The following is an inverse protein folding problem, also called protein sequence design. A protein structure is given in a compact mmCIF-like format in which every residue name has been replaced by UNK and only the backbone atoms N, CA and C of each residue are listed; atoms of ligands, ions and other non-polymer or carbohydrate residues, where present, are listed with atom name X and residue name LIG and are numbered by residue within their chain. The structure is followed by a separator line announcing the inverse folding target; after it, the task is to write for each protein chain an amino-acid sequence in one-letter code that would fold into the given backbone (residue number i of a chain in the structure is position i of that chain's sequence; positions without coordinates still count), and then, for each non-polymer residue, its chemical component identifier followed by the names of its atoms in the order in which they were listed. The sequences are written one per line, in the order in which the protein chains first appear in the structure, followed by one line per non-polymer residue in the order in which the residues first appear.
data_IF_607921490400
#
_entry.id   IF_607921490400
#
_cell.length_a   1.000
_cell.length_b   1.000
_cell.length_c   1.000
_cell.angle_alpha   90.00
_cell.angle_beta   90.00
_cell.angle_gamma   90.00
#
_symmetry.space_group_name_H-M   'P 1'
#
loop_
_entity.id
_entity.type
_entity.pdbx_description
1 polymer ?
#
# COMPACT_ATOMS: atom_id res chain seq x y z
N UNK A 1 -25.23 -4.13 -16.76
CA UNK A 1 -25.02 -5.21 -16.54
C UNK A 1 -23.98 -5.52 -14.86
N UNK A 2 -24.65 -5.39 -13.95
CA UNK A 2 -24.28 -6.05 -12.55
C UNK A 2 -23.37 -7.51 -12.46
N UNK A 3 -22.20 -7.19 -13.21
CA UNK A 3 -21.54 -8.57 -12.85
C UNK A 3 -21.31 -9.03 -11.12
N UNK A 4 -21.77 -9.49 -10.48
CA UNK A 4 -21.30 -10.30 -8.86
C UNK A 4 -20.61 -10.30 -9.19
N UNK A 5 -19.37 -10.05 -8.19
CA UNK A 5 -18.16 -10.30 -7.86
C UNK A 5 -18.08 -11.53 -7.68
N UNK A 6 -16.86 -12.78 -8.26
CA UNK A 6 -16.78 -13.83 -7.76
C UNK A 6 -16.40 -13.69 -6.06
N UNK A 7 -16.84 -14.89 -5.54
CA UNK A 7 -16.62 -15.53 -4.03
C UNK A 7 -15.10 -15.24 -4.47
N UNK A 8 -14.43 -15.79 -4.75
CA UNK A 8 -12.97 -15.33 -5.08
C UNK A 8 -12.32 -13.79 -4.92
N UNK A 9 -13.23 -13.08 -5.66
CA UNK A 9 -12.55 -11.72 -4.97
C UNK A 9 -13.26 -11.10 -4.01
N UNK A 10 -14.38 -11.65 -3.64
CA UNK A 10 -14.93 -11.16 -2.12
C UNK A 10 -14.00 -11.50 -1.28
N UNK A 11 -13.41 -12.88 -0.58
CA UNK A 11 -12.97 -13.56 -0.33
C UNK A 11 -11.48 -12.92 0.21
N UNK A 12 -10.77 -12.31 -0.86
CA UNK A 12 -9.43 -11.83 -1.15
C UNK A 12 -9.47 -10.38 -0.59
N UNK A 13 -10.56 -9.72 -0.61
CA UNK A 13 -10.70 -8.76 -0.51
C UNK A 13 -10.67 -8.23 1.33
N UNK A 14 -11.59 -9.57 1.79
CA UNK A 14 -11.49 -9.54 2.95
C UNK A 14 -10.41 -9.67 4.09
N UNK A 15 -9.78 -10.95 3.24
CA UNK A 15 -8.20 -11.04 3.76
C UNK A 15 -7.02 -10.10 3.90
N UNK A 16 -7.55 -9.34 2.38
CA UNK A 16 -6.51 -8.10 2.87
C UNK A 16 -6.97 -6.96 3.87
N UNK A 17 -8.26 -6.63 4.11
CA UNK A 17 -9.31 -5.64 4.99
C UNK A 17 -8.67 -6.32 6.13
N UNK A 18 -8.77 -7.84 6.90
CA UNK A 18 -8.50 -8.11 7.77
C UNK A 18 -7.27 -8.19 8.24
N UNK A 19 -5.86 -8.49 7.50
CA UNK A 19 -4.56 -8.29 7.88
C UNK A 19 -4.24 -7.13 8.27
N UNK A 20 -4.99 -6.24 7.48
CA UNK A 20 -4.53 -4.79 7.73
C UNK A 20 -5.52 -4.32 9.06
N UNK A 21 -6.49 -4.58 9.07
CA UNK A 21 -7.62 -4.28 10.42
C UNK A 21 -6.72 -5.06 11.47
N UNK A 22 -5.98 -5.95 12.22
CA UNK A 22 -5.30 -6.32 12.84
C UNK A 22 -3.94 -5.73 12.93
N UNK A 23 -3.55 -5.35 12.00
CA UNK A 23 -2.31 -4.03 12.01
C UNK A 23 -2.35 -2.90 12.42
N UNK A 24 -3.69 -2.03 12.78
CA UNK A 24 -4.09 -1.31 12.89
C UNK A 24 -3.58 -0.55 13.90
N UNK A 25 -3.48 -0.92 14.94
CA UNK A 25 -3.24 -0.52 16.03
C UNK A 25 -1.66 -0.04 16.29
N UNK A 26 -0.65 -0.83 15.46
CA UNK A 26 0.54 -0.88 15.45
C UNK A 26 1.35 -0.09 14.20
N UNK A 27 0.24 0.03 13.08
CA UNK A 27 0.88 0.11 11.92
C UNK A 27 1.56 1.64 11.57
N UNK A 28 2.87 1.75 10.78
CA UNK A 28 3.63 2.50 11.36
C UNK A 28 4.06 3.16 12.48
N UNK A 29 3.86 2.20 13.45
CA UNK A 29 4.24 3.17 14.79
C UNK A 29 5.18 2.62 15.93
N UNK A 30 5.60 0.66 15.31
CA UNK A 30 6.71 0.22 15.09
C UNK A 30 8.15 0.58 14.63
N UNK A 31 8.75 0.76 14.78
CA UNK A 31 10.26 0.81 13.95
C UNK A 31 10.22 1.84 13.43
N UNK A 32 10.85 2.10 12.31
CA UNK A 32 10.90 2.71 11.25
C UNK A 32 9.84 3.49 10.94
N UNK A 33 9.21 4.90 10.40
CA UNK A 33 8.03 5.76 10.23
C UNK A 33 8.09 5.86 8.64
N UNK A 34 8.34 4.20 7.59
CA UNK A 34 8.62 4.73 6.40
C UNK A 34 7.68 4.93 5.45
N UNK A 35 6.55 4.38 5.96
CA UNK A 35 5.05 5.09 5.22
C UNK A 35 4.85 5.64 5.45
N UNK A 36 5.17 6.43 6.62
CA UNK A 36 5.00 8.02 7.14
C UNK A 36 5.71 9.13 6.06
N UNK A 37 7.39 8.53 5.94
CA UNK A 37 7.94 9.03 5.14
C UNK A 37 7.68 8.93 3.90
N UNK A 38 7.98 7.82 2.88
CA UNK A 38 7.13 7.96 1.60
C UNK A 38 5.89 8.37 1.61
N UNK A 39 4.47 8.68 1.99
CA UNK A 39 3.42 9.67 1.93
C UNK A 39 3.50 10.76 1.93
N UNK A 40 4.69 11.36 2.80
CA UNK A 40 5.20 13.10 2.56
C UNK A 40 5.70 13.23 1.53
N UNK A 41 7.02 12.24 0.93
CA UNK A 41 7.29 12.25 -0.49
C UNK A 41 6.39 12.31 -1.20
N UNK A 42 5.20 10.98 -1.34
CA UNK A 42 4.21 11.32 -2.31
C UNK A 42 3.67 13.01 -2.54
N UNK A 43 2.85 13.34 -1.33
CA UNK A 43 2.24 14.98 -1.65
C UNK A 43 3.27 15.48 -2.34
N UNK A 44 4.37 15.75 -1.29
CA UNK A 44 5.30 16.90 -1.85
C UNK A 44 5.96 17.06 -3.77
N UNK A 45 6.10 15.55 -4.48
CA UNK A 45 6.17 15.12 -5.52
C UNK A 45 5.43 15.22 -6.05
N UNK A 46 3.72 15.41 -5.84
CA UNK A 46 2.30 15.50 -6.68
C UNK A 46 2.35 16.88 -6.92
N UNK A 47 2.88 18.00 -6.05
CA UNK A 47 2.93 19.00 -6.20
C UNK A 47 1.26 19.71 -6.04
N UNK A 48 0.60 19.42 -5.48
CA UNK A 48 -0.72 19.53 -5.01
C UNK A 48 -0.87 20.37 -4.99
N UNK A 49 -1.88 21.64 -5.16
CA UNK A 49 -2.32 23.05 -5.08
C UNK A 49 -2.86 23.33 -3.80
N UNK A 50 -3.04 24.41 -2.92
CA UNK A 50 -3.58 25.05 -1.98
C UNK A 50 -4.88 24.68 -2.65
N UNK A 51 -6.24 24.50 -1.33
CA UNK A 51 -7.64 24.38 -1.78
C UNK A 51 -8.13 23.25 -2.80
N UNK A 52 -7.11 22.58 -3.36
CA UNK A 52 -7.69 21.17 -3.64
C UNK A 52 -8.47 20.46 -2.89
N UNK A 53 -9.27 19.87 -3.78
CA UNK A 53 -10.62 18.59 -3.46
C UNK A 53 -9.60 16.81 -3.54
N UNK A 54 -8.89 16.64 -2.70
CA UNK A 54 -8.07 14.96 -2.90
C UNK A 54 -8.63 14.04 -2.48
N UNK A 55 -8.38 12.93 -3.10
CA UNK A 55 -9.18 11.48 -2.67
C UNK A 55 -7.33 10.83 -2.11
N UNK A 56 -7.62 9.94 -0.85
CA UNK A 56 -6.51 9.06 -0.96
C UNK A 56 -7.01 7.82 -0.73
N UNK A 57 -6.81 6.58 -1.77
CA UNK A 57 -7.39 5.15 -1.99
C UNK A 57 -6.11 4.93 -0.96
N UNK A 58 -6.83 4.02 -0.49
CA UNK A 58 -6.39 2.91 0.66
C UNK A 58 -5.49 3.84 1.49
N UNK A 59 -5.98 4.79 2.32
CA UNK A 59 -5.52 5.35 3.04
C UNK A 59 -4.81 5.00 4.32
N UNK A 60 -4.96 3.47 4.71
CA UNK A 60 -4.36 2.89 5.80
C UNK A 60 -4.37 3.83 7.28
N UNK A 61 -3.44 4.11 7.77
CA UNK A 61 -3.32 4.88 8.77
C UNK A 61 -3.30 6.65 8.83
N UNK A 62 -3.43 6.71 7.32
CA UNK A 62 -3.48 8.29 7.22
C UNK A 62 -2.00 8.38 6.83
N UNK A 63 -1.16 7.51 6.12
CA UNK A 63 0.52 8.41 6.18
C UNK A 63 0.07 9.70 4.85
N UNK A 64 -0.51 9.31 4.16
CA UNK A 64 -0.85 10.14 3.02
C UNK A 64 -1.62 11.24 3.51
N UNK A 65 -2.94 11.18 4.15
CA UNK A 65 -4.06 11.93 4.33
C UNK A 65 -3.67 13.15 5.03
N UNK A 66 -3.06 12.86 6.08
CA UNK A 66 -2.40 14.02 6.98
C UNK A 66 -1.83 14.93 6.56
N UNK A 67 -0.98 14.32 5.15
CA UNK A 67 0.39 15.19 4.76
C UNK A 67 -0.30 15.75 3.67
N UNK A 68 -1.25 15.41 2.95
CA UNK A 68 -1.98 16.16 2.24
C UNK A 68 -3.12 17.10 2.60
N UNK A 69 -3.51 16.80 3.84
CA UNK A 69 -4.70 17.71 4.70
C UNK A 69 -3.83 19.57 4.89
N UNK A 70 -2.44 18.99 5.36
CA UNK A 70 -1.42 20.31 5.38
C UNK A 70 -1.41 21.14 4.58
N UNK A 71 -1.12 20.11 2.97
CA UNK A 71 -0.78 21.43 1.81
C UNK A 71 -1.78 21.62 1.53
N UNK A 72 -3.21 20.91 1.46
CA UNK A 72 -4.46 21.74 1.15
C UNK A 72 -5.07 22.92 1.34
N UNK A 73 -4.66 22.90 2.72
CA UNK A 73 -4.92 24.12 3.87
C UNK A 73 -6.57 24.12 4.19
N UNK A 74 -6.96 25.09 4.69
CA UNK A 74 -8.43 24.65 4.78
C UNK A 74 -9.44 25.60 3.94
N UNK A 75 -8.77 25.70 3.02
CA UNK A 75 -9.92 26.13 1.78
C UNK A 75 -9.90 24.83 1.02
N UNK A 76 -9.18 23.94 1.01
CA UNK A 76 -9.27 22.30 0.50
C UNK A 76 -10.43 21.40 0.92
N UNK A 77 -9.82 20.50 0.45
CA UNK A 77 -10.48 18.88 1.36
C UNK A 77 -10.12 17.60 1.08
N UNK A 78 -9.77 16.89 2.30
CA UNK A 78 -9.00 15.89 1.48
C UNK A 78 -10.09 14.28 2.37
N UNK A 79 -10.31 13.58 1.39
CA UNK A 79 -11.31 12.23 1.43
C UNK A 79 -10.21 11.42 1.74
N UNK A 80 -10.21 10.83 2.43
CA UNK A 80 -9.27 9.00 2.69
C UNK A 80 -11.03 7.83 2.55
N UNK A 81 -10.24 6.95 1.88
CA UNK A 81 -11.05 5.59 1.67
C UNK A 81 -10.26 4.43 2.29
N UNK A 82 -10.96 3.33 2.82
CA UNK A 82 -10.13 2.02 3.31
C UNK A 82 -11.41 1.19 2.78
N UNK A 83 -11.05 0.45 2.86
CA UNK A 83 -11.89 -0.63 2.95
C UNK A 83 -11.71 -1.53 4.25
N UNK A 84 -10.91 -1.23 5.03
CA UNK A 84 -10.59 -1.97 6.65
C UNK A 84 -11.32 -0.38 7.53
N UNK A 85 -12.48 -1.37 8.03
CA UNK A 85 -13.03 -0.40 9.16
C UNK A 85 -12.18 -0.28 10.20
N UNK A 86 -11.57 -1.00 10.62
CA UNK A 86 -10.55 -0.84 11.86
C UNK A 86 -9.30 0.31 11.48
N UNK A 87 -9.19 0.33 10.09
CA UNK A 87 -8.28 1.44 9.75
C UNK A 87 -9.10 2.93 9.58
N UNK A 88 -9.93 2.74 8.94
CA UNK A 88 -11.05 3.95 9.04
C UNK A 88 -11.45 4.59 10.16
N UNK A 89 -11.52 3.76 11.10
CA UNK A 89 -12.56 4.10 12.98
C UNK A 89 -11.13 4.85 13.47
N UNK A 90 -10.12 4.14 13.15
CA UNK A 90 -8.21 4.82 14.00
C UNK A 90 -8.10 6.16 13.30
N UNK A 91 -8.43 6.46 11.90
CA UNK A 91 -8.54 7.91 11.14
C UNK A 91 -9.69 8.82 11.70
N UNK A 92 -10.90 8.25 11.60
CA UNK A 92 -11.38 9.36 12.60
C UNK A 92 -11.65 10.27 13.62
N UNK A 93 -11.03 8.55 14.87
CA UNK A 93 -10.68 9.05 15.80
C UNK A 93 -9.22 10.17 15.99
N UNK A 94 -8.86 9.85 14.92
CA UNK A 94 -7.28 10.70 15.16
C UNK A 94 -8.04 12.32 14.43
N UNK A 95 -8.58 11.95 13.31
CA UNK A 95 -8.71 13.41 13.02
C UNK A 95 -9.77 14.31 14.02
N UNK A 96 -10.43 13.31 14.79
CA UNK A 96 -11.49 14.18 16.32
C UNK A 96 -10.00 15.03 17.08
N UNK A 97 -9.39 13.63 17.37
CA UNK A 97 -8.06 14.08 18.54
C UNK A 97 -7.50 15.31 17.82
N UNK A 98 -7.20 15.88 16.19
CA UNK A 98 -6.21 16.46 15.93
C UNK A 98 -7.04 18.33 15.70
N UNK A 99 -8.38 17.87 15.89
CA UNK A 99 -9.67 19.06 15.14
C UNK A 99 -9.63 19.42 13.86
N UNK A 100 -9.17 18.40 13.19
CA UNK A 100 -8.88 18.43 11.41
C UNK A 100 -10.36 18.78 11.28
N UNK A 101 -10.62 19.77 10.23
CA UNK A 101 -12.31 20.21 9.72
C UNK A 101 -12.06 19.84 8.39
N UNK A 102 -10.72 19.50 7.72
CA UNK A 102 -11.20 19.89 6.00
C UNK A 102 -10.45 17.93 5.78
N UNK A 103 -10.74 17.54 6.57
CA UNK A 103 -10.30 16.03 6.03
C UNK A 103 -11.21 15.00 6.61
N UNK A 104 -11.74 14.22 5.88
CA UNK A 104 -12.67 12.64 6.56
C UNK A 104 -12.29 11.51 6.13
N UNK A 105 -12.72 10.54 6.57
CA UNK A 105 -12.22 9.28 5.91
C UNK A 105 -13.56 8.44 5.85
N UNK A 106 -13.75 7.48 5.00
CA UNK A 106 -15.05 6.30 4.67
C UNK A 106 -14.67 5.13 4.61
N UNK A 107 -15.14 4.17 5.01
CA UNK A 107 -14.76 2.68 4.50
C UNK A 107 -15.58 2.58 3.24
N UNK A 108 -14.99 2.60 2.08
CA UNK A 108 -15.02 2.42 0.99
C UNK A 108 -14.18 1.07 0.24
N UNK A 109 -14.91 0.44 -1.06
CA UNK A 109 -14.27 -0.26 -2.05
C UNK A 109 -13.39 0.88 -3.20
N UNK A 110 -11.66 0.52 -3.65
CA UNK A 110 -11.63 1.29 -4.34
C UNK A 110 -12.12 0.89 -5.92
N UNK A 111 -12.17 -0.02 -6.05
CA UNK A 111 -13.34 -0.59 -7.16
C UNK A 111 -14.86 -0.40 -7.42
N UNK A 112 -15.24 0.38 -6.44
CA UNK A 112 -16.53 1.16 -6.25
C UNK A 112 -16.60 2.43 -5.57
N UNK A 113 -16.57 3.50 -6.27
CA UNK A 113 -16.48 4.93 -5.45
C UNK A 113 -17.66 5.43 -6.06
N UNK A 114 -18.39 5.54 -4.78
CA UNK A 114 -19.60 6.31 -4.34
C UNK A 114 -19.19 7.61 -4.13
N UNK A 115 -18.64 8.26 -5.38
CA UNK A 115 -18.35 9.81 -5.62
C UNK A 115 -18.65 10.00 -7.33
N UNK A 116 -19.54 11.37 -7.22
CA UNK A 116 -19.83 11.91 -8.61
C UNK A 116 -18.23 11.60 -9.59
N UNK A 117 -18.46 11.80 -10.76
CA UNK A 117 -17.87 12.23 -11.63
C UNK A 117 -16.93 13.53 -11.37
N UNK A 118 -15.68 13.42 -11.97
CA UNK A 118 -14.86 14.70 -11.97
C UNK A 118 -15.20 15.41 -10.59
N UNK A 119 -14.70 15.15 -9.76
CA UNK A 119 -15.13 15.20 -7.94
C UNK A 119 -13.87 15.47 -7.07
N UNK A 120 -12.76 15.01 -7.57
CA UNK A 120 -11.37 15.30 -7.63
C UNK A 120 -10.54 16.09 -7.89
N UNK A 121 -9.63 16.83 -7.47
CA UNK A 121 -8.63 17.76 -8.65
C UNK A 121 -6.93 16.65 -8.62
N UNK A 122 -7.43 15.73 -7.26
CA UNK A 122 -5.63 15.42 -6.96
C UNK A 122 -6.12 13.92 -6.69
N UNK A 123 -6.20 12.57 -6.76
CA UNK A 123 -5.89 11.45 -6.79
C UNK A 123 -4.52 10.57 -5.93
N UNK A 124 -4.50 10.25 -4.73
CA UNK A 124 -3.25 9.42 -3.77
C UNK A 124 -3.84 8.06 -3.64
N UNK A 125 -2.54 7.22 -3.95
CA UNK A 125 -2.18 5.81 -3.43
C UNK A 125 -1.35 5.63 -3.28
N UNK A 126 -1.19 5.32 -2.25
CA UNK A 126 0.46 4.88 -1.49
C UNK A 126 0.15 3.50 -0.80
N UNK A 127 1.26 2.67 -1.39
CA UNK A 127 1.48 1.54 -1.31
C UNK A 127 0.15 0.41 -1.44
N UNK A 128 -0.65 0.92 -2.08
CA UNK A 128 -1.42 -0.25 -2.32
C UNK A 128 -2.48 -0.51 -3.51
N UNK A 129 -1.69 0.00 -4.81
CA UNK A 129 -2.22 -0.34 -6.06
C UNK A 129 -2.20 -1.63 -6.62
N UNK A 130 -1.67 -2.38 -6.04
CA UNK A 130 -1.08 -3.56 -5.95
C UNK A 130 -1.90 -4.89 -5.03
N UNK A 131 -2.84 -3.94 -4.04
CA UNK A 131 -4.05 -5.42 -3.25
C UNK A 131 -5.25 -5.45 -3.92
N UNK A 132 -5.29 -4.61 -5.56
CA UNK A 132 -6.68 -4.46 -5.58
C UNK A 132 -6.67 -5.77 -6.90
N UNK A 133 -7.62 -6.71 -6.36
CA UNK A 133 -7.87 -7.90 -7.07
C UNK A 133 -8.48 -7.55 -8.57
N UNK A 134 -9.43 -6.33 -9.07
CA UNK A 134 -9.75 -5.82 -9.83
C UNK A 134 -9.14 -4.67 -10.13
N UNK A 135 -7.72 -4.53 -10.88
CA UNK A 135 -7.00 -3.54 -11.00
C UNK A 135 -7.58 -2.33 -11.86
N UNK A 136 -7.96 -3.06 -13.11
CA UNK A 136 -8.70 -2.34 -14.38
C UNK A 136 -9.70 -1.78 -13.71
N UNK A 137 -10.68 -2.32 -13.05
CA UNK A 137 -11.65 -1.38 -12.16
C UNK A 137 -11.61 -0.51 -11.68
N UNK A 138 -10.77 -0.69 -10.43
CA UNK A 138 -10.54 0.45 -9.51
C UNK A 138 -9.44 1.47 -9.91
N UNK A 139 -8.94 1.38 -11.42
CA UNK A 139 -8.38 2.58 -12.34
C UNK A 139 -9.30 3.12 -13.04
N UNK A 140 -10.51 2.17 -13.70
CA UNK A 140 -11.41 3.12 -14.66
C UNK A 140 -12.48 4.18 -13.54
N UNK A 141 -12.53 3.57 -11.97
CA UNK A 141 -13.28 4.60 -10.85
C UNK A 141 -12.57 5.58 -10.59
N UNK A 142 -11.11 5.50 -10.12
CA UNK A 142 -10.19 6.38 -10.09
C UNK A 142 -10.45 7.56 -11.28
N UNK A 143 -10.20 6.88 -11.96
CA UNK A 143 -10.01 7.98 -13.62
C UNK A 143 -11.54 8.71 -13.30
N UNK A 144 -12.79 7.88 -13.29
CA UNK A 144 -13.88 8.55 -13.04
C UNK A 144 -14.18 10.06 -12.47
N UNK A 145 -13.65 9.38 -11.03
CA UNK A 145 -14.12 10.37 -10.55
C UNK A 145 -12.93 11.85 -10.31
N UNK A 146 -11.80 11.61 -10.99
CA UNK A 146 -11.26 12.11 -11.11
C UNK A 146 -11.57 13.29 -12.43
N UNK A 147 -11.35 14.60 -12.44
CA UNK A 147 -11.10 16.04 -13.02
C UNK A 147 -10.35 15.82 -14.43
N UNK A 148 -11.34 16.39 -15.51
CA UNK A 148 -10.32 16.73 -16.79
C UNK A 148 -9.24 17.35 -16.32
N UNK A 149 -7.96 17.11 -16.58
CA UNK A 149 -6.46 17.62 -15.92
C UNK A 149 -5.90 17.63 -14.70
N UNK A 150 -6.65 16.45 -14.02
CA UNK A 150 -6.64 16.24 -12.65
C UNK A 150 -5.54 15.60 -12.41
N UNK A 151 -4.64 14.66 -11.69
CA UNK A 151 -3.48 13.97 -11.08
C UNK A 151 -3.85 12.83 -10.34
N UNK A 152 -3.50 11.52 -11.10
CA UNK A 152 -3.00 10.85 -9.49
C UNK A 152 -2.23 10.30 -9.83
N UNK A 153 -1.42 10.02 -8.31
CA UNK A 153 -0.15 10.01 -7.87
C UNK A 153 -0.32 8.50 -7.08
N UNK A 154 0.62 7.46 -7.73
CA UNK A 154 0.97 6.45 -6.77
C UNK A 154 2.56 6.00 -6.01
N UNK A 155 2.42 5.32 -5.24
CA UNK A 155 3.63 4.86 -4.61
C UNK A 155 3.89 2.96 -4.65
N UNK A 156 4.70 2.63 -5.06
CA UNK A 156 4.85 1.05 -4.95
C UNK A 156 6.41 0.82 -4.44
N UNK A 157 6.83 -0.63 -4.39
CA UNK A 157 7.99 -0.91 -4.25
C UNK A 157 8.66 -0.91 -5.01
N UNK A 158 9.81 -0.70 -6.01
CA UNK A 158 10.96 -1.10 -6.45
C UNK A 158 11.46 -2.73 -6.28
N UNK A 159 11.44 -3.28 -7.40
CA UNK A 159 11.29 -4.86 -7.56
C UNK A 159 12.91 -4.97 -6.95
N UNK A 160 14.02 -4.16 -6.89
CA UNK A 160 15.47 -4.27 -6.17
C UNK A 160 14.96 -4.53 -4.68
N UNK A 161 13.90 -3.94 -3.85
CA UNK A 161 13.68 -3.92 -2.41
C UNK A 161 13.65 -5.40 -2.15
N UNK A 162 13.22 -6.25 -2.89
CA UNK A 162 13.20 -7.59 -2.15
C UNK A 162 14.91 -8.11 -2.43
N UNK A 163 15.58 -7.73 -3.32
CA UNK A 163 16.93 -8.49 -3.22
C UNK A 163 17.99 -8.27 -2.59
N UNK A 164 17.63 -7.07 -1.28
CA UNK A 164 18.09 -7.36 0.07
C UNK A 164 17.61 -8.11 1.16
N UNK A 165 16.46 -9.16 0.86
CA UNK A 165 15.62 -9.20 1.70
C UNK A 165 14.99 -10.56 1.28
N UNK A 166 16.07 -11.36 0.21
CA UNK A 166 15.70 -12.35 -0.23
C UNK A 166 16.22 -13.63 0.71
N UNK A 167 16.78 -13.29 1.78
CA UNK A 167 16.48 -14.66 2.79
C UNK A 167 15.85 -14.63 3.66
N UNK A 168 14.73 -13.27 4.01
CA UNK A 168 13.66 -13.73 4.34
C UNK A 168 12.73 -14.65 3.71
N UNK A 169 12.40 -14.56 2.54
CA UNK A 169 11.37 -14.58 1.88
C UNK A 169 12.16 -16.29 1.41
N UNK A 170 12.91 -16.56 1.44
CA UNK A 170 13.94 -17.61 1.27
C UNK A 170 13.42 -18.95 2.69
N UNK A 171 13.71 -17.77 3.85
CA UNK A 171 13.62 -18.37 5.06
C UNK A 171 12.01 -18.74 4.95
N UNK A 172 10.82 -17.40 5.13
CA UNK A 172 9.32 -18.15 4.86
C UNK A 172 8.84 -19.43 4.08
N UNK A 173 9.56 -19.78 2.68
CA UNK A 173 9.09 -20.67 2.12
C UNK A 173 10.31 -22.10 2.77
N UNK A 174 10.94 -21.76 3.76
CA UNK A 174 11.21 -23.02 4.34
C UNK A 174 9.75 -23.76 5.79
N UNK A 175 9.28 -22.45 5.82
CA UNK A 175 8.00 -22.50 7.06
C UNK A 175 6.85 -22.91 6.58
N UNK A 176 6.94 -22.14 4.76
CA UNK A 176 5.62 -22.04 4.28
C UNK A 176 6.34 -22.18 2.52
N UNK A 177 6.08 -23.94 2.80
CA UNK A 177 6.87 -23.97 0.94
C UNK A 177 5.42 -24.58 -0.02
N UNK A 178 5.68 -23.63 -0.84
CA UNK A 178 4.69 -23.40 -1.85
C UNK A 178 4.06 -24.52 -2.19
N UNK A 179 2.43 -25.08 -2.05
CA UNK A 179 2.18 -26.42 -2.70
C UNK A 179 2.41 -26.70 -3.80
N UNK A 180 2.49 -27.78 -4.15
CA UNK A 180 2.81 -28.42 -5.31
C UNK A 180 2.01 -27.99 -5.88
N UNK A 181 2.38 -27.22 -7.33
CA UNK A 181 1.14 -27.01 -8.43
C UNK A 181 0.38 -27.88 -8.89
N UNK A 182 -0.90 -27.64 -8.50
CA UNK A 182 -2.04 -28.77 -9.28
C UNK A 182 -2.06 -28.14 -10.33
N UNK A 183 -1.29 -28.99 -11.69
CA UNK A 183 -1.28 -28.34 -12.80
C UNK A 183 -2.40 -27.02 -13.16
N UNK A 184 -1.80 -25.76 -12.50
CA UNK A 184 -2.34 -24.63 -13.37
C UNK A 184 -2.28 -24.97 -15.14
N UNK A 185 -2.95 -25.38 -16.01
CA UNK A 185 -3.11 -25.21 -17.34
C UNK A 185 -2.66 -23.42 -17.42
N UNK A 186 -1.56 -23.48 -17.88
CA UNK A 186 -1.13 -22.36 -18.16
C UNK A 186 -1.97 -22.02 -19.92
N UNK A 187 -3.19 -21.62 -19.34
CA UNK A 187 -3.79 -20.79 -20.29
C UNK A 187 -2.98 -19.51 -20.93
N UNK A 188 -2.41 -20.34 -22.09
CA UNK A 188 -1.22 -19.19 -22.60
C UNK A 188 -2.51 -17.80 -23.18
N UNK A 189 -3.39 -17.60 -22.88
CA UNK A 189 -4.07 -16.46 -23.25
C UNK A 189 -4.42 -15.55 -21.91
N UNK A 190 -4.06 -15.56 -20.67
CA UNK A 190 -3.82 -14.84 -19.41
C UNK A 190 -3.20 -13.98 -19.75
N UNK A 191 -3.65 -12.65 -19.84
CA UNK A 191 -3.08 -11.49 -19.97
C UNK A 191 -1.84 -11.18 -18.85
N UNK A 192 -0.36 -10.85 -19.09
CA UNK A 192 0.66 -10.93 -17.99
C UNK A 192 0.42 -10.41 -17.11
N UNK A 193 0.55 -10.49 -15.75
CA UNK A 193 0.38 -10.15 -14.58
C UNK A 193 1.29 -8.53 -14.39
N UNK A 194 0.29 -7.65 -14.07
CA UNK A 194 1.04 -6.05 -13.47
C UNK A 194 2.23 -6.20 -13.12
N UNK A 195 3.25 -5.52 -13.36
CA UNK A 195 4.48 -5.28 -12.91
C UNK A 195 4.68 -3.61 -11.93
N UNK A 196 4.28 -4.08 -10.78
CA UNK A 196 4.60 -2.48 -9.88
C UNK A 196 5.58 -2.40 -9.57
N UNK A 197 6.75 -2.95 -9.78
CA UNK A 197 8.11 -2.90 -9.39
C UNK A 197 9.30 -2.49 -9.98
N UNK A 198 8.73 -2.25 -11.46
CA UNK A 198 9.46 -1.34 -12.33
C UNK A 198 8.91 -0.37 -12.92
N UNK A 199 9.24 0.77 -13.59
CA UNK A 199 8.94 1.99 -13.77
C UNK A 199 7.72 1.32 -15.57
N UNK A 200 8.77 1.05 -15.87
CA UNK A 200 7.99 0.49 -17.78
C UNK A 200 6.67 0.28 -17.28
N UNK A 201 6.35 -1.30 -16.14
CA UNK A 201 5.27 -1.73 -15.20
C UNK A 201 4.19 -0.44 -15.49
N UNK A 202 4.71 0.35 -13.88
CA UNK A 202 3.88 1.67 -13.70
C UNK A 202 3.17 2.45 -14.98
N UNK A 203 4.19 2.79 -15.80
CA UNK A 203 3.93 3.26 -17.40
C UNK A 203 2.97 2.50 -18.21
N UNK A 204 2.82 0.81 -18.25
CA UNK A 204 2.14 0.84 -19.17
C UNK A 204 0.53 0.41 -17.79
N UNK A 205 0.75 0.10 -16.99
CA UNK A 205 -0.68 0.17 -16.10
C UNK A 205 -1.24 1.32 -16.46
N UNK A 206 -0.28 2.58 -16.49
CA UNK A 206 -1.27 3.82 -16.31
C UNK A 206 -1.63 3.79 -17.95
N UNK A 207 -1.05 3.82 -18.90
CA UNK A 207 -1.29 4.49 -20.13
C UNK A 207 -2.60 3.26 -20.70
N UNK A 208 -2.54 2.07 -20.10
CA UNK A 208 -3.67 1.07 -20.46
C UNK A 208 -4.90 1.20 -19.53
N UNK A 209 -5.18 1.93 -18.23
CA UNK A 209 -6.10 2.99 -17.79
C UNK A 209 -6.45 4.34 -18.47
N UNK A 210 -6.14 4.60 -19.39
CA UNK A 210 -5.90 5.56 -20.18
C UNK A 210 -5.56 6.95 -19.69
N UNK A 211 -4.60 7.39 -18.69
CA UNK A 211 -4.10 8.04 -18.45
C UNK A 211 -2.54 9.05 -19.43
N UNK A 212 -2.29 9.95 -19.07
CA UNK A 212 -1.27 10.67 -20.05
C UNK A 212 -0.56 11.59 -19.13
N UNK A 213 0.86 12.09 -19.99
CA UNK A 213 1.84 12.76 -19.00
C UNK A 213 2.54 11.90 -18.26
N UNK A 214 2.27 10.69 -18.44
CA UNK A 214 3.34 9.74 -16.88
C UNK A 214 4.38 9.65 -16.44
N UNK A 215 4.84 9.98 -15.78
CA UNK A 215 6.39 10.63 -15.16
C UNK A 215 6.41 9.39 -13.75
N UNK A 216 7.38 8.44 -13.78
CA UNK A 216 7.90 7.37 -12.54
C UNK A 216 9.27 8.23 -11.99
N UNK A 217 9.17 8.01 -10.99
CA UNK A 217 10.60 8.70 -10.00
C UNK A 217 10.73 7.40 -9.41
N UNK A 218 11.90 7.25 -8.75
CA UNK A 218 12.46 6.33 -8.13
C UNK A 218 13.43 7.07 -6.93
N UNK A 219 13.27 6.83 -6.16
CA UNK A 219 13.76 7.41 -4.45
C UNK A 219 14.22 5.96 -3.90
N UNK A 220 15.25 6.24 -3.18
CA UNK A 220 15.66 5.08 -2.36
C UNK A 220 15.76 6.05 -0.82
N UNK A 221 15.38 5.74 0.46
CA UNK A 221 15.83 5.79 1.82
C UNK A 221 15.94 4.82 2.49
N UNK A 222 17.10 4.97 3.57
CA UNK A 222 17.42 4.23 4.70
C UNK A 222 16.90 4.61 5.70
N UNK A 223 16.33 3.05 6.49
CA UNK A 223 15.51 3.08 7.81
C UNK A 223 16.95 2.38 9.21
N UNK A 224 16.71 2.71 9.95
CA UNK A 224 17.56 1.69 11.07
C UNK A 224 16.86 1.32 12.44
N UNK A 225 16.81 0.39 12.13
CA UNK A 225 16.05 -0.72 13.59
C UNK A 225 16.84 -0.59 14.49
N UNK A 226 16.34 -0.51 16.16
CA UNK A 226 17.42 -0.62 17.11
C UNK A 226 18.01 -1.28 17.29
N UNK A 227 17.23 -2.53 17.22
CA UNK A 227 17.46 -4.16 17.30
C UNK A 227 16.88 -5.19 16.47
N UNK A 228 17.14 -6.53 16.82
CA UNK A 228 16.20 -7.10 15.93
C UNK A 228 14.85 -7.74 16.36
N UNK A 229 14.35 -7.24 18.11
CA UNK A 229 13.54 -7.33 18.42
C UNK A 229 12.00 -6.10 18.05
N UNK A 230 12.69 -5.03 17.81
CA UNK A 230 12.19 -3.99 16.99
C UNK A 230 11.69 -4.56 15.80
N UNK A 231 13.28 -5.15 14.98
CA UNK A 231 13.16 -5.64 13.53
C UNK A 231 11.21 -6.32 13.59
N UNK A 232 11.88 -7.05 13.95
CA UNK A 232 10.47 -8.43 14.23
C UNK A 232 9.28 -8.11 14.60
N UNK A 233 9.30 -7.01 16.03
CA UNK A 233 7.74 -6.51 16.30
C UNK A 233 7.19 -5.86 15.58
N UNK A 234 8.37 -4.72 14.27
CA UNK A 234 7.36 -4.52 12.91
C UNK A 234 6.65 -5.41 12.03
N UNK A 235 7.19 -6.45 11.67
CA UNK A 235 6.68 -6.78 10.61
C UNK A 235 5.34 -7.62 11.01
N UNK A 236 5.00 -7.44 12.61
CA UNK A 236 3.76 -7.57 12.82
C UNK A 236 2.51 -6.17 12.94
N UNK A 237 3.23 -5.16 12.28
CA UNK A 237 2.79 -3.92 12.08
C UNK A 237 1.88 -3.91 10.70
N UNK A 238 2.87 -4.57 9.79
CA UNK A 238 2.12 -4.26 8.73
C UNK A 238 1.61 -5.40 7.53
N UNK A 239 2.06 -5.48 6.43
CA UNK A 239 1.54 -6.68 5.35
C UNK A 239 2.37 -8.28 5.40
N UNK A 240 3.74 -7.81 5.76
CA UNK A 240 4.57 -8.92 6.54
C UNK A 240 3.51 -10.37 8.10
N UNK A 241 2.58 -9.23 8.40
CA UNK A 241 1.73 -9.95 9.25
C UNK A 241 0.82 -11.26 8.49
N UNK A 242 0.92 -11.42 7.60
CA UNK A 242 0.44 -12.03 6.70
C UNK A 242 1.34 -13.62 6.39
N UNK A 243 2.46 -13.66 6.63
CA UNK A 243 3.54 -15.10 6.81
C UNK A 243 3.39 -14.87 7.84
N UNK A 244 3.43 -14.39 9.02
CA UNK A 244 3.35 -14.48 10.42
C UNK A 244 2.45 -15.53 10.73
N UNK A 245 0.71 -15.01 10.31
CA UNK A 245 -0.01 -15.34 10.84
C UNK A 245 -0.43 -16.82 9.57
N UNK A 246 0.14 -16.79 8.58
CA UNK A 246 0.25 -17.90 7.76
C UNK A 246 0.91 -19.16 8.46
N UNK A 247 2.43 -18.82 8.97
CA UNK A 247 3.11 -19.87 9.61
C UNK A 247 2.62 -20.41 11.30
N UNK A 248 2.12 -19.77 11.75
CA UNK A 248 1.75 -20.03 13.11
C UNK A 248 0.60 -20.99 13.14
N UNK A 249 -0.40 -20.49 11.87
CA UNK A 249 -1.63 -21.61 11.23
C UNK A 249 -1.11 -22.84 10.96
N UNK A 250 -0.50 -22.88 10.16
CA UNK A 250 0.68 -24.01 9.84
C UNK A 250 1.21 -24.90 10.90
N UNK A 251 2.36 -24.12 11.53
CA UNK A 251 3.39 -25.27 12.25
C UNK A 251 2.87 -25.05 13.77
N UNK A 252 2.17 -24.05 14.26
CA UNK A 252 1.63 -24.14 15.79
C UNK A 252 2.41 -22.97 16.26
N UNK A 253 2.71 -22.35 17.75
CA UNK A 253 3.42 -21.52 18.43
C UNK A 253 4.51 -21.63 17.97
N UNK A 254 4.90 -22.82 18.54
CA UNK A 254 6.33 -23.79 18.82
C UNK A 254 6.95 -23.51 17.11
N UNK A 255 6.30 -23.52 15.76
CA UNK A 255 6.46 -22.87 14.65
C UNK A 255 7.09 -22.07 14.95
N UNK A 256 6.02 -21.15 14.98
CA UNK A 256 6.41 -19.69 14.38
C UNK A 256 7.58 -18.81 16.17
N UNK A 257 8.00 -19.42 16.95
CA UNK A 257 8.86 -19.25 17.84
C UNK A 257 10.27 -19.77 17.15
N UNK A 258 10.44 -20.79 16.58
CA UNK A 258 11.68 -21.32 16.23
C UNK A 258 11.74 -20.23 15.02
N UNK A 259 10.65 -20.07 14.27
CA UNK A 259 10.86 -18.65 12.89
C UNK A 259 11.26 -17.77 13.11
N UNK A 260 10.28 -17.23 14.36
CA UNK A 260 11.88 -16.01 14.96
C UNK A 260 12.99 -16.39 15.44
N UNK A 261 13.13 -17.35 15.88
CA UNK A 261 14.56 -17.51 16.69
C UNK A 261 15.53 -17.61 15.23
N UNK A 262 15.13 -17.94 14.17
CA UNK A 262 15.98 -18.40 12.86
C UNK A 262 16.38 -16.93 12.37
N UNK A 263 15.02 -16.05 12.36
CA UNK A 263 15.05 -14.33 11.54
C UNK A 263 15.93 -13.74 12.48
N UNK A 264 16.04 -13.64 13.95
CA UNK A 264 17.02 -12.84 14.71
C UNK A 264 18.61 -13.29 14.70
N UNK A 265 18.53 -14.29 14.50
CA UNK A 265 19.60 -15.12 14.11
C UNK A 265 20.64 -14.51 13.02
N UNK A 266 19.71 -14.51 12.15
CA UNK A 266 20.32 -13.99 10.84
C UNK A 266 20.40 -12.40 10.63
N UNK A 267 19.98 -11.65 11.61
CA UNK A 267 19.47 -10.09 11.79
C UNK A 267 21.21 -9.76 12.40
N UNK A 268 20.93 -10.68 13.62
CA UNK A 268 22.34 -10.76 14.10
C UNK A 268 23.63 -10.35 13.56
N UNK A 269 23.44 -11.24 12.19
CA UNK A 269 24.68 -11.17 11.19
C UNK A 269 24.82 -10.10 10.35
N UNK A 270 23.95 -9.32 10.16
CA UNK A 270 23.97 -8.16 9.12
C UNK A 270 23.77 -6.57 10.34
N UNK A 271 22.94 -6.47 11.66
CA UNK A 271 23.79 -5.78 12.31
C UNK A 271 24.94 -4.96 12.55
N UNK A 272 24.92 -3.30 12.44
CA UNK A 272 25.94 -3.12 12.69
C UNK A 272 26.03 -2.30 13.92
N UNK A 273 26.93 -1.19 14.36
CA UNK A 273 27.02 -0.38 15.90
C UNK A 273 25.73 0.35 16.06
N UNK A 274 25.13 0.89 15.07
CA UNK A 274 23.70 1.71 15.34
C UNK A 274 22.27 1.10 15.17
N UNK A 275 22.57 0.05 14.74
CA UNK A 275 21.32 -0.78 14.25
C UNK A 275 20.76 -1.84 13.18
N UNK A 276 20.19 -2.39 12.88
CA UNK A 276 19.80 -3.04 11.53
C UNK A 276 19.06 -1.92 10.28
N UNK A 277 19.89 -1.62 9.25
CA UNK A 277 20.19 -0.62 8.00
C UNK A 277 18.92 -1.34 7.42
N UNK A 278 17.83 -1.18 7.04
CA UNK A 278 17.20 -1.52 5.47
C UNK A 278 17.26 0.01 4.54
N UNK A 279 17.68 -0.68 3.53
CA UNK A 279 17.32 0.48 2.30
C UNK A 279 15.64 -0.19 1.95
N UNK A 280 15.11 0.99 1.89
CA UNK A 280 13.50 0.85 1.42
C UNK A 280 13.59 1.85 -0.34
N UNK A 281 14.23 1.23 -1.64
CA UNK A 281 13.82 1.97 -2.89
C UNK A 281 12.22 1.32 -3.36
N UNK A 282 11.91 2.45 -3.69
CA UNK A 282 10.49 3.12 -3.74
C UNK A 282 9.69 3.72 -5.53
N UNK A 283 8.93 3.34 -6.20
CA UNK A 283 8.70 4.22 -6.95
C UNK A 283 7.49 4.77 -6.82
N UNK A 284 7.35 6.22 -7.44
CA UNK A 284 6.41 7.16 -7.44
C UNK A 284 6.27 7.91 -9.01
N UNK A 285 4.72 7.38 -9.04
CA UNK A 285 4.29 7.33 -10.40
C UNK A 285 3.54 8.55 -10.63
N UNK A 286 3.36 9.62 -11.51
CA UNK A 286 2.13 10.44 -11.55
C UNK A 286 1.18 10.30 -12.83
N UNK A 287 0.68 10.52 -13.15
CA UNK A 287 -0.25 10.44 -14.72
C UNK A 287 -1.13 11.64 -14.47
N UNK A 288 -1.83 12.36 -15.54
CA UNK A 288 -2.84 13.02 -15.47
C UNK A 288 -4.15 12.51 -16.26
N UNK A 289 -5.16 12.36 -15.85
CA UNK A 289 -6.38 12.19 -16.84
C UNK A 289 -6.71 13.00 -17.96
N UNK A 290 -7.05 12.43 -19.14
CA UNK A 290 -7.25 13.82 -20.30
C UNK A 290 -7.90 14.45 -20.01
N UNK A 291 -8.25 15.58 -21.07
CA UNK A 291 -9.44 16.44 -20.65
C UNK A 291 -10.41 16.14 -21.08
N UNK A 292 -10.21 15.38 -22.48
CA UNK A 292 -11.43 14.68 -23.40
C UNK A 292 -11.00 13.22 -23.12
#
# INVERSE_FOLDING_TARGET
MDSHESSEIIERKQEVAGIFGRAALTYDRIGPRFFSHFGRRLVALAKIPGGANVLDVATGRGAVLFSATGVVGPQGHVTGIDLSEVMTRENQEEIKRLGLQNVEVRQMDAEYLEFPDASFDCILCGFAIFFFPQLDRALSEIRRVLKPNGQIAVTTWDSSFGEQWKWYDELVETYLPPEPETRQTTDSQSPPQPVFGKPEGLEAIMNSAGFTNIQVVSESAEFIYADEEEWWSALWSHGARADLEAIEKKTGVDGLERFKADVLERLRTIKQADGIHQSFPVLFAFALKPEV
#
